data_IF_383193849491
#
_entry.id   IF_383193849491
#
_cell.length_a   1.000
_cell.length_b   1.000
_cell.length_c   1.000
_cell.angle_alpha   90.00
_cell.angle_beta   90.00
_cell.angle_gamma   90.00
#
_symmetry.space_group_name_H-M   'P 1'
#
loop_
_entity.id
_entity.type
_entity.pdbx_description
1 polymer ?
#
# COMPACT_ATOMS: atom_id res chain seq x y z
N UNK A 1 13.43 -7.22 -4.95
CA UNK A 1 12.60 -6.05 -5.37
C UNK A 1 13.04 -6.16 -7.60
N UNK A 2 12.16 -5.33 -7.75
CA UNK A 2 12.06 -5.65 -9.62
C UNK A 2 11.75 -3.82 -10.02
N UNK A 3 12.87 -4.27 -11.14
CA UNK A 3 13.57 -2.34 -11.59
C UNK A 3 12.65 -2.54 -13.10
N UNK A 4 12.46 -0.89 -13.28
CA UNK A 4 12.40 -1.04 -15.33
C UNK A 4 13.42 -0.85 -15.97
N UNK A 5 13.40 -0.44 -17.04
CA UNK A 5 14.08 -0.88 -18.17
C UNK A 5 15.98 -0.66 -18.06
N UNK A 6 15.71 0.79 -17.16
CA UNK A 6 16.76 1.64 -17.51
C UNK A 6 17.08 1.30 -15.62
N UNK A 7 16.53 0.34 -14.62
CA UNK A 7 17.11 1.03 -13.25
C UNK A 7 17.06 2.39 -12.84
N UNK A 8 16.40 3.41 -13.52
CA UNK A 8 15.95 3.96 -12.85
C UNK A 8 14.75 4.46 -11.52
N UNK A 9 14.33 3.30 -11.96
CA UNK A 9 12.99 2.92 -10.82
C UNK A 9 12.99 1.86 -10.13
N UNK A 10 12.93 1.33 -8.76
CA UNK A 10 13.22 0.08 -7.98
C UNK A 10 12.12 0.27 -7.31
N UNK A 11 11.02 -0.99 -7.41
CA UNK A 11 10.13 -1.22 -6.67
C UNK A 11 10.34 -2.36 -5.37
N UNK A 12 10.26 -2.21 -4.40
CA UNK A 12 9.76 -3.39 -3.49
C UNK A 12 8.40 -3.08 -2.96
N UNK A 13 7.54 -4.37 -3.48
CA UNK A 13 6.33 -4.77 -3.30
C UNK A 13 5.72 -5.47 -2.28
N UNK A 14 4.85 -5.51 -1.14
CA UNK A 14 4.17 -6.55 -0.70
C UNK A 14 2.73 -6.46 -0.69
N UNK A 15 1.88 -7.18 -1.46
CA UNK A 15 0.79 -7.10 -1.94
C UNK A 15 -0.15 -7.68 -2.97
N UNK A 16 -1.23 -6.98 -3.67
CA UNK A 16 -1.89 -7.78 -5.01
C UNK A 16 -2.57 -6.64 -5.39
N UNK A 17 -2.45 -6.38 -6.67
CA UNK A 17 -3.20 -5.42 -7.32
C UNK A 17 -4.08 -5.93 -8.21
N UNK A 18 -5.54 -6.32 -8.04
CA UNK A 18 -6.42 -6.95 -8.30
C UNK A 18 -6.48 -6.56 -9.96
N UNK A 19 -6.52 -5.23 -10.42
CA UNK A 19 -7.04 -4.89 -11.30
C UNK A 19 -6.09 -4.22 -12.48
N UNK A 20 -4.74 -4.86 -12.35
CA UNK A 20 -3.91 -5.15 -12.86
C UNK A 20 -4.03 -5.47 -14.64
N UNK A 21 -4.39 -6.07 -14.81
CA UNK A 21 -4.78 -6.46 -16.07
C UNK A 21 -5.74 -5.44 -17.05
N UNK A 22 -6.58 -4.77 -16.05
CA UNK A 22 -7.31 -3.38 -17.01
C UNK A 22 -6.33 -2.08 -16.87
N UNK A 23 -5.42 -2.00 -16.17
CA UNK A 23 -4.13 -0.66 -15.83
C UNK A 23 -3.37 -0.94 -16.76
N UNK A 24 -2.80 -2.70 -17.30
CA UNK A 24 -2.37 -3.07 -18.47
C UNK A 24 -2.46 -2.84 -19.33
N UNK A 25 -3.98 -3.11 -20.11
CA UNK A 25 -4.85 -2.70 -21.06
C UNK A 25 -4.74 -0.86 -21.53
N UNK A 26 -5.24 -0.01 -20.33
CA UNK A 26 -4.94 1.39 -20.31
C UNK A 26 -3.50 1.94 -20.49
N UNK A 27 -2.55 1.50 -20.09
CA UNK A 27 -1.16 1.85 -20.62
C UNK A 27 -1.03 1.33 -21.70
N UNK A 28 -1.54 0.33 -22.38
CA UNK A 28 -0.65 0.11 -23.86
C UNK A 28 -1.68 1.04 -24.99
N UNK A 29 -2.72 1.64 -24.34
CA UNK A 29 -3.41 2.82 -25.37
C UNK A 29 -2.44 4.10 -25.82
N UNK A 30 -2.40 4.02 -24.51
CA UNK A 30 -1.16 5.62 -24.42
C UNK A 30 0.10 5.66 -25.05
N UNK A 31 1.09 4.38 -24.95
CA UNK A 31 2.24 3.90 -25.19
C UNK A 31 2.41 2.58 -25.69
N UNK A 32 3.49 2.07 -26.71
CA UNK A 32 3.74 0.79 -26.96
C UNK A 32 5.13 0.32 -25.74
N UNK A 33 4.26 -0.52 -25.00
CA UNK A 33 5.36 -0.74 -23.72
C UNK A 33 5.79 -2.12 -24.26
N UNK A 34 7.07 -2.17 -23.82
CA UNK A 34 7.66 -3.79 -24.11
C UNK A 34 7.51 -4.36 -22.58
N UNK A 35 6.81 -5.30 -22.22
CA UNK A 35 6.47 -5.53 -20.89
C UNK A 35 7.51 -6.77 -21.23
N UNK A 36 7.86 -7.03 -19.69
CA UNK A 36 9.02 -8.20 -19.40
C UNK A 36 8.39 -9.78 -18.83
N UNK A 37 6.94 -8.95 -18.48
CA UNK A 37 6.33 -10.29 -18.07
C UNK A 37 4.83 -10.31 -18.39
N UNK A 38 3.96 -10.84 -18.28
CA UNK A 38 2.73 -11.28 -19.08
C UNK A 38 1.60 -11.39 -18.16
N UNK A 39 2.15 -11.26 -16.62
CA UNK A 39 0.24 -11.28 -15.77
C UNK A 39 1.16 -10.41 -14.52
N UNK A 40 2.31 -10.03 -14.70
CA UNK A 40 3.19 -9.24 -13.40
C UNK A 40 2.05 -8.12 -12.69
N UNK A 41 1.57 -7.74 -11.75
CA UNK A 41 0.90 -6.93 -10.69
C UNK A 41 2.36 -5.45 -10.72
N UNK A 42 3.10 -6.16 -10.29
CA UNK A 42 4.27 -5.53 -9.91
C UNK A 42 5.08 -4.83 -11.09
N UNK A 43 5.17 -5.06 -11.99
CA UNK A 43 5.31 -4.50 -13.37
C UNK A 43 4.71 -3.52 -13.81
N UNK A 44 3.41 -3.81 -13.68
CA UNK A 44 2.38 -3.04 -13.84
C UNK A 44 2.03 -1.71 -12.98
N UNK A 45 2.52 -1.78 -11.64
CA UNK A 45 2.97 -0.27 -10.72
C UNK A 45 3.74 0.42 -11.55
N UNK A 46 4.83 -0.34 -11.69
CA UNK A 46 6.29 0.37 -12.51
C UNK A 46 5.83 0.83 -13.32
N UNK A 47 5.38 0.59 -14.82
CA UNK A 47 4.73 1.47 -15.71
C UNK A 47 3.72 2.35 -15.29
N UNK A 48 3.23 2.27 -14.15
CA UNK A 48 1.89 2.74 -13.96
C UNK A 48 2.62 3.98 -13.36
N UNK A 49 3.46 4.14 -12.42
CA UNK A 49 4.24 5.12 -12.14
C UNK A 49 4.93 5.71 -13.23
N UNK A 50 6.42 5.44 -14.09
CA UNK A 50 6.27 5.90 -15.16
C UNK A 50 5.50 6.93 -15.99
N UNK A 51 4.44 6.19 -16.18
CA UNK A 51 3.25 7.12 -16.69
C UNK A 51 2.67 8.05 -16.04
N UNK A 52 1.76 7.82 -14.85
CA UNK A 52 1.37 8.81 -13.95
C UNK A 52 2.04 9.38 -12.60
N UNK A 53 3.26 9.02 -12.57
CA UNK A 53 3.72 9.16 -10.86
C UNK A 53 3.12 9.06 -9.84
N UNK A 54 3.14 9.42 -8.83
CA UNK A 54 2.57 9.08 -7.65
C UNK A 54 0.92 8.53 -7.52
N UNK A 55 0.35 9.67 -8.21
CA UNK A 55 -1.03 9.75 -9.11
C UNK A 55 -1.67 8.19 -9.19
N UNK A 56 -0.92 7.04 -9.43
CA UNK A 56 -1.05 5.89 -10.20
C UNK A 56 -1.67 4.95 -8.80
N UNK A 57 -1.46 5.44 -7.61
CA UNK A 57 -2.11 5.56 -6.63
C UNK A 57 -3.64 5.03 -6.78
N UNK A 58 -4.30 5.77 -7.08
CA UNK A 58 -5.76 6.29 -7.48
C UNK A 58 -6.56 5.25 -7.92
N UNK A 59 -5.61 4.76 -9.16
CA UNK A 59 -5.80 3.87 -10.21
C UNK A 59 -6.17 2.21 -9.81
N UNK A 60 -4.92 1.96 -8.84
CA UNK A 60 -5.24 0.90 -8.08
C UNK A 60 -6.14 0.17 -7.47
N UNK A 61 -7.02 -1.10 -7.18
CA UNK A 61 -7.92 -1.76 -6.61
C UNK A 61 -6.88 -2.85 -6.11
N UNK A 62 -6.77 -3.08 -4.87
CA UNK A 62 -5.48 -3.62 -4.47
C UNK A 62 -5.47 -3.79 -2.84
N UNK A 63 -4.79 -4.36 -2.34
CA UNK A 63 -3.93 -4.66 -1.15
C UNK A 63 -2.62 -4.35 -1.19
N UNK A 64 -1.83 -3.27 -0.37
CA UNK A 64 -0.52 -3.24 -0.89
C UNK A 64 0.29 -2.14 0.41
N UNK A 65 1.70 -2.86 0.20
CA UNK A 65 2.68 -2.13 0.76
C UNK A 65 3.78 -1.58 -0.22
N UNK A 66 3.79 -0.32 -0.74
CA UNK A 66 4.88 0.00 -1.61
C UNK A 66 6.37 0.65 -1.27
N UNK A 67 7.03 0.40 -1.61
CA UNK A 67 8.43 1.04 -1.40
C UNK A 67 9.10 1.32 -2.80
N UNK A 68 8.85 2.12 -3.34
CA UNK A 68 9.73 2.64 -4.72
C UNK A 68 10.53 3.87 -4.87
N UNK A 69 11.81 3.54 -5.63
CA UNK A 69 13.30 4.82 -5.15
C UNK A 69 13.17 4.78 -6.87
N UNK A 70 13.10 6.22 -6.85
CA UNK A 70 13.25 7.34 -8.04
C UNK A 70 14.65 7.42 -8.04
N UNK A 71 15.77 6.77 -9.13
CA UNK A 71 16.77 7.52 -8.89
C UNK A 71 16.92 8.89 -9.70
N UNK A 72 16.02 9.47 -10.63
CA UNK A 72 15.96 10.67 -11.75
C UNK A 72 15.77 11.80 -10.54
N UNK A 73 14.89 11.54 -9.44
CA UNK A 73 14.30 12.30 -8.90
C UNK A 73 14.82 12.26 -7.42
N UNK A 74 15.66 11.31 -7.39
CA UNK A 74 16.48 10.94 -6.21
C UNK A 74 15.58 10.68 -4.70
N UNK A 75 14.23 9.99 -4.62
CA UNK A 75 13.51 10.12 -3.57
C UNK A 75 13.02 8.65 -3.64
N UNK A 76 12.64 8.26 -2.50
CA UNK A 76 12.04 7.17 -2.27
C UNK A 76 10.72 7.58 -1.34
N UNK A 77 9.54 7.08 -2.33
CA UNK A 77 8.17 6.50 -1.79
C UNK A 77 7.65 5.45 -1.30
N UNK A 78 7.30 5.70 0.32
CA UNK A 78 6.41 4.79 0.77
C UNK A 78 4.69 5.16 0.74
N UNK A 79 4.11 3.67 0.21
CA UNK A 79 3.20 4.13 -0.02
C UNK A 79 2.17 2.73 0.62
N UNK A 80 0.95 3.07 1.29
CA UNK A 80 -0.19 2.10 1.95
C UNK A 80 -1.45 1.97 1.02
N UNK A 81 -2.26 0.88 1.07
CA UNK A 81 -3.00 0.19 0.73
C UNK A 81 -4.00 1.10 1.34
N UNK A 82 -5.64 1.67 0.66
CA UNK A 82 -6.67 2.91 1.14
C UNK A 82 -7.17 2.39 2.81
N UNK A 83 -6.98 0.95 2.95
CA UNK A 83 -7.46 0.89 4.62
C UNK A 83 -6.78 -0.14 4.95
N UNK A 84 -5.32 -0.10 4.74
CA UNK A 84 -4.18 -0.46 5.32
C UNK A 84 -3.93 -1.98 5.59
N UNK A 85 -5.06 -2.94 4.55
CA UNK A 85 -4.27 -4.14 4.44
C UNK A 85 -3.29 -4.58 4.90
N UNK A 86 -1.83 -4.50 3.90
CA UNK A 86 -0.95 -4.96 3.94
C UNK A 86 0.37 -3.73 5.19
N UNK A 87 1.05 -4.46 5.96
CA UNK A 87 1.55 -3.83 6.92
C UNK A 87 2.84 -3.02 6.23
N UNK A 88 3.10 -1.84 6.86
CA UNK A 88 4.35 -0.84 6.15
C UNK A 88 4.39 -0.36 7.60
N UNK A 89 6.02 -0.61 8.19
CA UNK A 89 6.67 0.60 9.16
C UNK A 89 8.34 0.85 8.35
N UNK A 90 8.10 2.38 9.03
CA UNK A 90 9.22 2.88 8.37
C UNK A 90 10.36 3.20 10.09
N UNK A 91 11.47 3.89 9.85
CA UNK A 91 12.20 4.31 11.17
C UNK A 91 13.57 5.56 10.48
N UNK A 92 12.81 6.48 10.80
CA UNK A 92 13.79 7.79 10.40
C UNK A 92 14.93 8.08 11.70
N UNK A 93 16.22 7.82 11.43
CA UNK A 93 17.14 7.98 12.83
C UNK A 93 18.57 7.76 11.98
N UNK A 94 19.13 9.00 12.23
CA UNK A 94 20.32 9.31 12.08
C UNK A 94 20.83 9.74 10.36
N UNK A 95 19.95 10.48 9.71
CA UNK A 95 19.33 11.13 8.58
C UNK A 95 19.03 9.51 7.58
N UNK A 96 19.06 8.46 7.69
CA UNK A 96 18.65 7.25 7.17
C UNK A 96 17.10 6.57 7.47
N UNK A 97 16.77 6.42 6.60
CA UNK A 97 14.89 6.13 6.44
C UNK A 97 15.29 4.91 6.09
N UNK A 98 14.74 3.43 7.22
CA UNK A 98 14.79 1.87 7.27
C UNK A 98 13.23 1.69 7.26
N UNK A 99 12.83 0.80 6.29
CA UNK A 99 11.58 0.40 5.89
C UNK A 99 11.36 -0.80 6.15
N UNK A 100 10.12 -1.63 6.36
CA UNK A 100 9.72 -2.90 6.60
C UNK A 100 8.22 -3.42 6.82
N UNK A 101 8.07 -4.54 5.88
CA UNK A 101 6.36 -5.22 6.14
C UNK A 101 6.21 -5.66 7.97
N UNK A 102 7.48 -5.85 8.19
CA UNK A 102 7.13 -6.32 10.16
C UNK A 102 8.62 -5.52 10.50
N UNK A 103 8.50 -5.14 11.97
CA UNK A 103 8.81 -4.65 12.65
C UNK A 103 10.37 -5.25 13.44
N UNK A 104 10.33 -6.56 13.23
CA UNK A 104 11.19 -7.20 13.79
C UNK A 104 12.44 -7.28 12.53
N UNK A 105 12.02 -7.23 11.26
CA UNK A 105 12.93 -6.68 10.44
C UNK A 105 13.79 -5.49 10.63
N UNK A 106 13.47 -4.53 11.25
CA UNK A 106 13.77 -2.87 11.11
C UNK A 106 14.76 -3.09 12.81
N UNK A 107 14.26 -4.11 13.32
CA UNK A 107 14.95 -4.43 14.75
C UNK A 107 16.33 -5.61 14.57
N UNK A 108 16.96 -5.44 12.93
CA UNK A 108 18.12 -5.57 12.61
C UNK A 108 18.90 -4.94 12.35
N UNK A 109 18.61 -3.96 11.95
CA UNK A 109 19.70 -2.85 12.20
C UNK A 109 20.16 -2.41 13.89
N UNK A 110 21.18 -2.56 13.96
CA UNK A 110 21.67 -2.25 15.40
C UNK A 110 21.31 -1.01 16.05
N UNK A 111 21.46 0.09 15.35
CA UNK A 111 21.24 1.55 15.59
C UNK A 111 19.76 2.08 15.91
N UNK A 112 19.31 0.68 15.64
CA UNK A 112 17.07 0.95 15.65
C UNK A 112 17.39 1.17 17.27
N UNK A 113 16.69 2.17 17.82
CA UNK A 113 16.06 2.07 19.07
C UNK A 113 14.94 1.09 19.88
N UNK A 114 15.52 0.66 20.80
CA UNK A 114 14.37 -0.47 21.47
C UNK A 114 13.89 -0.36 22.78
N UNK A 115 13.40 1.07 22.61
CA UNK A 115 12.85 1.95 23.83
C UNK A 115 10.86 1.48 23.64
N UNK A 116 10.96 1.30 25.04
CA UNK A 116 9.06 1.11 24.85
C UNK A 116 8.42 2.56 24.12
N UNK A 117 7.59 2.56 23.76
CA UNK A 117 6.55 4.11 23.71
C UNK A 117 5.31 3.70 24.75
N UNK A 118 6.08 4.62 25.46
CA UNK A 118 4.53 4.66 26.88
C UNK A 118 3.59 4.87 26.67
N UNK A 119 3.03 6.35 25.92
CA UNK A 119 1.76 6.26 25.18
C UNK A 119 1.30 5.51 24.09
N UNK A 120 2.18 4.47 23.40
CA UNK A 120 1.10 3.53 22.56
C UNK A 120 1.07 2.44 23.48
N UNK A 121 1.33 2.44 24.46
CA UNK A 121 1.43 0.66 25.64
C UNK A 121 0.05 1.34 26.58
N UNK A 122 -0.03 2.68 26.67
CA UNK A 122 -1.05 3.01 27.55
C UNK A 122 -2.26 2.87 26.33
N UNK A 123 -2.19 3.42 25.01
CA UNK A 123 -3.38 2.85 24.07
C UNK A 123 -3.67 1.05 23.33
N UNK A 124 -2.18 0.19 23.77
CA UNK A 124 -2.13 -0.91 23.75
C UNK A 124 -3.21 -1.71 24.76
N UNK A 125 -3.03 -1.01 25.79
CA UNK A 125 -3.74 -1.28 27.12
C UNK A 125 -5.08 -0.84 26.92
N UNK A 126 -5.66 -0.27 26.45
CA UNK A 126 -6.79 0.12 26.23
C UNK A 126 -7.55 -0.52 24.86
N UNK A 127 -6.92 -0.63 23.90
CA UNK A 127 -7.74 -1.03 22.62
C UNK A 127 -6.95 -2.62 22.00
N UNK A 128 -6.00 -3.05 22.79
CA UNK A 128 -5.35 -4.24 22.26
C UNK A 128 -5.01 -3.96 21.00
N UNK A 129 -4.55 -2.95 20.63
CA UNK A 129 -3.88 -2.25 19.38
C UNK A 129 -3.38 -1.48 19.45
N UNK A 130 -2.25 -1.33 18.63
CA UNK A 130 -1.42 0.22 18.71
C UNK A 130 -2.36 0.84 17.55
N UNK A 131 -2.75 2.41 17.72
CA UNK A 131 -3.57 2.80 16.65
C UNK A 131 -2.04 3.71 15.85
N UNK A 132 -2.22 3.58 14.35
CA UNK A 132 -1.52 4.32 13.78
C UNK A 132 -1.47 5.55 14.26
N UNK A 133 -0.16 6.77 14.08
CA UNK A 133 1.32 6.18 13.45
C UNK A 133 2.44 5.25 14.47
N UNK A 134 1.64 5.24 15.88
CA UNK A 134 2.47 4.66 16.93
C UNK A 134 2.90 3.11 16.48
N UNK A 135 3.78 2.69 17.45
CA UNK A 135 3.72 1.52 17.17
C UNK A 135 4.75 1.24 18.87
N UNK A 136 4.83 -0.11 19.42
CA UNK A 136 5.12 -0.61 20.97
C UNK A 136 6.67 -0.09 21.14
N UNK A 137 7.41 -0.01 19.93
CA UNK A 137 9.00 0.70 19.66
C UNK A 137 9.20 2.10 19.07
N UNK A 138 9.71 2.84 20.64
CA UNK A 138 9.93 4.20 19.96
C UNK A 138 11.22 4.49 18.84
N UNK A 139 10.54 5.60 18.02
CA UNK A 139 11.16 5.67 16.97
C UNK A 139 10.82 4.59 15.71
N UNK A 140 9.88 3.80 15.79
CA UNK A 140 9.28 3.13 14.78
C UNK A 140 8.19 3.50 14.50
N UNK A 141 7.35 4.01 13.41
CA UNK A 141 5.96 4.41 13.74
C UNK A 141 5.62 3.29 11.81
N UNK A 142 4.56 2.94 12.24
CA UNK A 142 3.52 2.08 11.59
C UNK A 142 2.87 3.25 10.23
N UNK A 143 3.22 3.18 9.01
CA UNK A 143 2.46 4.38 7.79
C UNK A 143 1.24 3.49 7.86
N UNK A 144 -0.01 4.93 8.04
CA UNK A 144 -1.18 5.15 7.86
C UNK A 144 -1.92 4.61 6.92
N UNK A 145 -3.21 3.94 6.39
CA UNK A 145 -3.95 3.57 5.53
C UNK A 145 -3.86 4.88 4.70
N UNK A 146 -4.03 4.53 3.25
CA UNK A 146 -4.52 5.90 2.26
C UNK A 146 -3.38 7.01 2.10
N UNK A 147 -2.23 6.77 2.66
CA UNK A 147 -1.25 7.52 3.16
C UNK A 147 0.10 6.94 2.07
N UNK A 148 0.88 8.16 1.56
CA UNK A 148 2.56 7.89 1.18
C UNK A 148 3.01 8.92 1.68
N UNK A 149 4.42 8.73 1.91
CA UNK A 149 5.38 10.03 2.63
C UNK A 149 6.43 9.59 0.96
N UNK A 150 7.19 10.91 0.74
CA UNK A 150 8.25 10.81 -0.02
C UNK A 150 9.34 10.98 1.14
N UNK A 151 10.22 10.88 0.33
CA UNK A 151 11.56 10.87 1.49
C UNK A 151 13.01 11.10 0.10
N UNK A 152 13.30 12.19 0.55
CA UNK A 152 14.33 13.08 -0.36
C UNK A 152 15.32 12.69 -0.26
N UNK A 153 16.62 12.84 -0.78
CA UNK A 153 17.81 12.41 -0.25
C UNK A 153 18.58 13.17 0.41
N UNK A 154 18.15 14.39 0.65
CA UNK A 154 18.49 15.63 1.92
C UNK A 154 18.19 14.98 2.99
N UNK A 155 16.97 13.91 3.32
CA UNK A 155 16.65 13.32 4.52
C UNK A 155 14.94 14.02 4.45
N UNK A 156 14.59 15.04 3.86
CA UNK A 156 13.15 15.92 4.41
C UNK A 156 11.89 14.94 3.81
N UNK A 157 11.29 14.86 4.50
CA UNK A 157 10.20 14.07 4.21
C UNK A 157 8.72 14.55 4.81
N UNK A 158 8.36 14.41 3.30
CA UNK A 158 6.79 14.82 2.83
C UNK A 158 5.52 13.18 2.79
N UNK A 159 4.69 13.93 3.52
CA UNK A 159 3.79 12.84 3.46
C UNK A 159 2.01 13.42 3.33
N UNK A 160 1.45 12.93 2.50
CA UNK A 160 -0.03 13.30 2.29
C UNK A 160 -0.92 11.82 2.02
N UNK A 161 -2.19 12.01 2.50
CA UNK A 161 -3.21 10.90 2.33
C UNK A 161 -4.14 11.26 1.36
N UNK A 162 -4.14 9.74 0.20
CA UNK A 162 -4.21 10.09 -1.15
C UNK A 162 -5.55 9.82 -1.36
N UNK A 163 -6.11 8.70 -0.10
CA UNK A 163 -7.64 7.95 0.05
C UNK A 163 -7.70 8.80 1.59
N UNK A 164 -9.15 8.82 1.59
CA UNK A 164 -10.14 8.70 2.95
C UNK A 164 -11.10 8.06 2.63
N UNK A 165 -12.04 7.00 3.34
CA UNK A 165 -13.33 6.51 3.30
C UNK A 165 -14.72 7.48 3.36
N UNK A 166 -14.51 8.58 4.76
CA UNK A 166 -15.11 9.48 4.70
C UNK A 166 -15.03 10.55 3.51
N UNK A 167 -14.20 10.64 2.63
CA UNK A 167 -14.50 11.51 1.43
C UNK A 167 -15.51 10.88 0.16
N UNK A 168 -15.89 9.62 0.40
CA UNK A 168 -16.33 8.83 -0.62
C UNK A 168 -17.74 8.67 0.29
N UNK A 169 -17.83 8.62 1.63
CA UNK A 169 -19.42 8.69 2.17
C UNK A 169 -20.15 10.21 1.16
N UNK A 170 -21.17 9.71 0.58
CA UNK A 170 -22.39 10.11 0.21
C UNK A 170 -23.50 9.96 1.29
N UNK A 171 -24.50 10.77 1.94
CA UNK A 171 -25.77 10.88 2.34
C UNK A 171 -26.78 10.83 0.95
N UNK A 172 -26.12 10.74 0.10
CA UNK A 172 -27.59 10.95 -1.26
C UNK A 172 -27.63 9.21 -1.33
N UNK A 173 -29.09 8.78 -1.42
CA UNK A 173 -29.57 7.74 -2.31
C UNK A 173 -28.91 6.45 -1.96
N UNK A 174 -28.50 6.07 -0.80
CA UNK A 174 -28.09 4.39 -0.27
C UNK A 174 -29.45 4.00 -0.70
N UNK A 175 -29.47 3.12 -1.48
CA UNK A 175 -30.78 1.91 -1.20
C UNK A 175 -31.48 1.50 -0.05
N UNK A 176 -32.35 1.53 -0.34
CA UNK A 176 -32.84 0.89 1.90
C UNK A 176 -33.68 -0.47 1.52
N UNK A 177 -33.82 -1.38 2.61
CA UNK A 177 -34.36 -2.56 2.49
C UNK A 177 -34.15 -3.53 1.79
N UNK A 178 -34.81 -4.21 0.95
CA UNK A 178 -34.18 -5.70 -0.07
C UNK A 178 -33.22 -4.94 -1.17
N UNK A 179 -34.01 -3.38 -2.19
CA UNK A 179 -32.77 -2.98 -2.81
C UNK A 179 -31.33 -3.04 -2.12
N UNK A 180 -30.95 -3.02 -0.86
CA UNK A 180 -29.67 -2.26 -0.24
C UNK A 180 -28.67 -3.70 0.20
N UNK A 181 -29.93 -4.73 0.10
CA UNK A 181 -29.81 -6.35 0.56
C UNK A 181 -28.54 -6.68 -1.25
N UNK A 182 -29.37 -6.55 -1.54
CA UNK A 182 -29.20 -7.18 -3.43
C UNK A 182 -27.71 -6.17 -3.66
N UNK A 183 -27.74 -5.09 -3.41
CA UNK A 183 -26.68 -4.08 -3.75
C UNK A 183 -25.63 -4.81 -2.99
N UNK A 184 -25.32 -5.01 -1.72
CA UNK A 184 -24.52 -5.37 -0.86
C UNK A 184 -23.83 -6.84 -1.41
N UNK A 185 -25.00 -7.54 -1.65
CA UNK A 185 -24.31 -9.07 -1.87
C UNK A 185 -23.57 -8.95 -3.34
N UNK A 186 -24.31 -8.25 -4.50
CA UNK A 186 -23.73 -7.83 -5.42
C UNK A 186 -21.86 -7.23 -5.68
N UNK A 187 -22.10 -6.52 -4.77
CA UNK A 187 -20.59 -5.66 -4.39
C UNK A 187 -19.62 -7.31 -4.06
N UNK A 188 -20.38 -7.90 -2.98
CA UNK A 188 -19.36 -8.80 -2.63
C UNK A 188 -18.88 -10.07 -3.43
N UNK A 189 -19.93 -10.57 -4.06
CA UNK A 189 -19.82 -11.16 -5.48
C UNK A 189 -18.21 -10.49 -6.34
N UNK A 190 -18.85 -9.30 -6.82
CA UNK A 190 -17.67 -8.37 -7.24
C UNK A 190 -16.29 -9.05 -6.97
N UNK A 191 -16.13 -8.29 -5.17
CA UNK A 191 -14.75 -8.55 -4.85
C UNK A 191 -14.21 -10.00 -4.07
N UNK A 192 -15.49 -10.98 -4.32
CA UNK A 192 -14.42 -12.11 -4.39
C UNK A 192 -14.25 -12.40 -5.45
N UNK A 193 -14.78 -12.13 -6.62
CA UNK A 193 -14.34 -12.55 -8.03
C UNK A 193 -12.75 -12.09 -7.97
N UNK A 194 -12.60 -10.84 -8.31
CA UNK A 194 -11.58 -10.03 -8.11
C UNK A 194 -10.52 -10.62 -7.32
N UNK A 195 -10.71 -10.91 -5.97
CA UNK A 195 -9.43 -11.89 -5.26
C UNK A 195 -9.13 -13.14 -5.53
N UNK A 196 -9.99 -14.04 -6.37
CA UNK A 196 -10.04 -14.98 -6.89
C UNK A 196 -8.58 -15.19 -8.20
N UNK A 197 -8.10 -13.82 -8.35
CA UNK A 197 -6.86 -13.72 -9.36
C UNK A 197 -5.67 -14.03 -8.58
N UNK A 198 -4.99 -15.18 -9.15
CA UNK A 198 -3.61 -15.56 -8.28
C UNK A 198 -3.85 -17.16 -8.61
N UNK A 199 -2.39 -16.88 -9.04
CA UNK A 199 -1.42 -18.08 -9.20
C UNK A 199 -1.42 -20.17 -8.59
N UNK A 200 -2.12 -19.70 -8.07
CA UNK A 200 -2.67 -20.71 -6.71
C UNK A 200 -4.19 -20.87 -6.49
N UNK A 201 -4.35 -22.43 -6.39
CA UNK A 201 -5.75 -22.44 -5.94
C UNK A 201 -6.07 -22.26 -4.76
N UNK A 202 -7.36 -21.41 -4.36
CA UNK A 202 -7.38 -20.49 -3.24
C UNK A 202 -8.59 -21.34 -2.21
N UNK A 203 -9.17 -21.36 -1.05
CA UNK A 203 -9.57 -21.79 -0.62
C UNK A 203 -10.42 -20.91 0.44
N UNK A 204 -11.58 -21.36 0.75
CA UNK A 204 -12.48 -20.26 2.11
C UNK A 204 -12.52 -21.10 3.19
N UNK A 205 -12.59 -20.54 4.45
CA UNK A 205 -12.87 -21.35 5.28
C UNK A 205 -14.28 -20.63 5.95
N UNK A 206 -15.37 -21.33 5.91
CA UNK A 206 -17.08 -20.99 6.40
C UNK A 206 -17.03 -21.03 7.65
N UNK A 207 -17.45 -20.04 8.89
CA UNK A 207 -17.63 -20.54 9.72
C UNK A 207 -19.29 -20.18 9.76
N UNK A 208 -19.94 -21.16 9.71
CA UNK A 208 -21.46 -21.09 9.71
C UNK A 208 -21.99 -19.98 10.63
#
# INVERSE_FOLDING_TARGET
PMANDDNSVVLSFNGEIYNHAAIRQELNTRRKIRWKTDHSDTEVIIRAYEEWGIDCLDKFRGMFAIALWDKQKKCLWLARDRIGIKPLYYSHHHGRVTFASEIKALLQDPDQRRELDEDALASYMSFICTPAPKTLFGGVRKLEAGTWLRINEDGNIHGARWYDVLDHTSAALAPSGDALYESVLDSLAEVVELHKEGDVPMGVFLSG
#
